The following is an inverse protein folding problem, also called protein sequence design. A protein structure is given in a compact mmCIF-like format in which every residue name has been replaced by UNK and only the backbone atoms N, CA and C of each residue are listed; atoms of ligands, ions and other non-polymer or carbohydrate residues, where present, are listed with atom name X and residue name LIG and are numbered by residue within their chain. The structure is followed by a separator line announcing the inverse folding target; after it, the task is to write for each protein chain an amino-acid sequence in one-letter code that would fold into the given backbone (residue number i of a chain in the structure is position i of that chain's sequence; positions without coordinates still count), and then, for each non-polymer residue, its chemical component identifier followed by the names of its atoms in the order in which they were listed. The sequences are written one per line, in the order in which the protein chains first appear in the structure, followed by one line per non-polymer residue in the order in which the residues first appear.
data_IF_102332823122
#
_entry.id   IF_102332823122
#
_cell.length_a   1.000
_cell.length_b   1.000
_cell.length_c   1.000
_cell.angle_alpha   90.00
_cell.angle_beta   90.00
_cell.angle_gamma   90.00
#
_symmetry.space_group_name_H-M   'P 1'
#
loop_
_entity.id
_entity.type
_entity.pdbx_description
1 polymer ?
#
# COMPACT_ATOMS: atom_id res chain seq x y z
N UNK A 1 17.67 -2.23 -4.47
CA UNK A 1 16.25 -1.74 -5.41
C UNK A 1 14.77 -2.22 -4.37
N UNK A 2 14.05 -1.47 -4.02
CA UNK A 2 13.17 -1.99 -3.59
C UNK A 2 11.83 -2.62 -4.86
N UNK A 3 11.31 -3.74 -4.69
CA UNK A 3 10.36 -4.07 -5.80
C UNK A 3 8.93 -3.74 -5.62
N UNK A 4 9.32 -2.76 -6.95
CA UNK A 4 7.95 -1.77 -6.84
C UNK A 4 6.57 -2.60 -6.76
N UNK A 5 6.49 -3.67 -7.22
CA UNK A 5 5.51 -4.22 -7.35
C UNK A 5 5.19 -5.10 -6.60
N UNK A 6 5.83 -5.46 -5.54
CA UNK A 6 5.72 -6.50 -4.41
C UNK A 6 5.42 -5.11 -3.18
N UNK A 7 5.79 -4.13 -3.05
CA UNK A 7 5.27 -2.70 -2.40
C UNK A 7 3.92 -2.12 -2.75
N UNK A 8 3.45 -2.40 -3.89
CA UNK A 8 2.19 -2.40 -4.47
C UNK A 8 1.05 -3.06 -4.06
N UNK A 9 2.18 -4.63 -3.93
CA UNK A 9 0.77 -6.10 -3.87
C UNK A 9 0.48 -5.49 -2.07
N UNK A 10 1.49 -5.22 -1.19
CA UNK A 10 1.19 -5.42 0.03
C UNK A 10 0.60 -4.32 0.62
N UNK A 11 0.68 -3.09 0.10
CA UNK A 11 0.18 -2.14 0.16
C UNK A 11 -1.58 -2.08 0.00
N UNK A 12 -2.12 -2.31 -0.95
CA UNK A 12 -3.14 -2.98 -1.39
C UNK A 12 -3.70 -3.99 -0.30
N UNK A 13 -2.95 -5.27 -0.53
CA UNK A 13 -3.61 -6.01 1.24
C UNK A 13 -3.88 -5.15 2.60
N UNK A 14 -2.59 -4.48 2.42
CA UNK A 14 -2.83 -3.92 4.02
C UNK A 14 -4.17 -3.36 3.99
N UNK A 15 -4.52 -2.43 3.00
CA UNK A 15 -5.77 -1.98 2.86
C UNK A 15 -6.88 -2.45 3.14
N UNK A 16 -6.64 -3.81 2.53
CA UNK A 16 -7.99 -4.71 2.47
C UNK A 16 -7.96 -5.42 3.67
N UNK A 17 -7.06 -5.77 5.17
CA UNK A 17 -6.26 -6.29 5.91
C UNK A 17 -7.09 -5.18 7.26
N UNK A 18 -7.05 -3.27 6.86
CA UNK A 18 -7.32 -3.13 7.79
C UNK A 18 -8.82 -2.59 7.53
N UNK A 19 -9.49 -2.64 6.74
CA UNK A 19 -10.91 -2.89 6.40
C UNK A 19 -10.76 -0.71 5.96
N UNK A 20 -9.97 -0.29 5.20
CA UNK A 20 -9.52 0.65 4.87
C UNK A 20 -9.83 0.66 3.48
N UNK A 21 -10.79 1.60 2.86
CA UNK A 21 -11.33 1.87 1.38
C UNK A 21 -9.96 2.11 0.59
N UNK A 22 -9.64 1.28 -0.67
CA UNK A 22 -8.32 1.88 -1.35
C UNK A 22 -8.71 3.10 -1.97
N UNK A 23 -8.91 4.07 -1.51
CA UNK A 23 -8.64 5.77 -2.51
C UNK A 23 -7.23 5.80 -2.49
N UNK A 24 -6.82 6.35 -3.78
CA UNK A 24 -5.95 6.77 -3.75
C UNK A 24 -5.05 7.33 -3.19
N UNK A 25 -5.67 8.61 -1.78
CA UNK A 25 -5.05 9.33 -1.04
C UNK A 25 -4.78 8.01 0.09
N UNK A 26 -5.63 7.28 0.82
CA UNK A 26 -5.51 5.70 1.31
C UNK A 26 -3.81 5.18 1.15
N UNK A 27 -4.31 4.62 -0.16
CA UNK A 27 -3.39 4.22 -0.87
C UNK A 27 -1.48 4.73 -1.21
N UNK A 28 -1.96 6.14 -1.24
CA UNK A 28 -0.68 6.47 -1.46
C UNK A 28 -0.08 6.37 0.26
N UNK A 29 -0.40 7.00 1.13
CA UNK A 29 -0.13 6.93 2.35
C UNK A 29 0.54 5.35 2.52
N UNK A 30 -0.17 4.60 2.54
CA UNK A 30 0.03 2.96 2.63
C UNK A 30 1.32 2.64 1.70
N UNK A 31 1.47 3.40 0.48
CA UNK A 31 2.55 2.75 -0.40
C UNK A 31 3.81 3.48 -0.02
N UNK A 32 4.06 4.96 0.71
CA UNK A 32 5.21 5.47 1.46
C UNK A 32 5.47 4.51 2.56
N UNK A 33 4.32 3.90 3.12
CA UNK A 33 4.58 3.40 4.47
C UNK A 33 5.44 2.14 4.10
N UNK A 34 4.96 1.51 3.22
CA UNK A 34 5.80 0.71 3.03
C UNK A 34 7.38 0.63 2.59
N UNK A 35 7.35 1.25 1.56
CA UNK A 35 8.48 1.83 1.20
C UNK A 35 10.00 1.98 2.25
N UNK A 36 9.23 2.33 3.35
CA UNK A 36 10.29 2.83 4.22
C UNK A 36 10.88 1.13 5.04
#
# INVERSE_FOLDING_TARGET
MPNIKLIARETLRQLIENKIEPTPEAYEKEFYHQMK
#
